data_IF_686155230947
#
_entry.id   IF_686155230947
#
_cell.length_a   1.000
_cell.length_b   1.000
_cell.length_c   1.000
_cell.angle_alpha   90.00
_cell.angle_beta   90.00
_cell.angle_gamma   90.00
#
_symmetry.space_group_name_H-M   'P 1'
#
loop_
_entity.id
_entity.type
_entity.pdbx_description
1 polymer ?
#
# COMPACT_ATOMS: atom_id res chain seq x y z
N UNK A 1 18.62 -9.76 -9.42
CA UNK A 1 17.31 -9.71 -8.87
C UNK A 1 16.74 -10.48 -9.87
N UNK A 2 15.50 -11.50 -9.43
CA UNK A 2 14.51 -12.35 -10.42
C UNK A 2 13.61 -11.27 -10.46
N UNK A 3 12.87 -11.72 -11.93
CA UNK A 3 11.43 -11.06 -12.21
C UNK A 3 10.51 -11.72 -12.14
N UNK A 4 9.17 -11.70 -11.62
CA UNK A 4 7.84 -12.66 -12.07
C UNK A 4 7.08 -11.36 -12.59
N UNK A 5 6.35 -12.15 -13.98
CA UNK A 5 4.73 -11.15 -14.12
C UNK A 5 4.04 -11.89 -12.94
N UNK A 6 3.30 -11.01 -12.72
CA UNK A 6 2.24 -11.04 -11.65
C UNK A 6 0.99 -10.59 -11.99
N UNK A 7 -0.08 -11.56 -12.02
CA UNK A 7 -1.36 -11.50 -12.83
C UNK A 7 -2.25 -11.08 -11.40
N UNK A 8 -1.78 -10.61 -10.02
CA UNK A 8 -2.01 -10.03 -9.09
C UNK A 8 -2.03 -11.18 -7.54
N UNK A 9 -2.91 -10.22 -6.65
CA UNK A 9 -2.68 -10.97 -5.62
C UNK A 9 -4.46 -11.37 -5.51
N UNK A 10 -4.77 -12.46 -4.82
CA UNK A 10 -5.98 -12.57 -4.38
C UNK A 10 -6.30 -12.53 -3.03
N UNK A 11 -7.19 -11.52 -2.70
CA UNK A 11 -7.92 -10.99 -1.86
C UNK A 11 -8.96 -12.48 -0.88
N UNK A 12 -7.92 -12.88 -0.05
CA UNK A 12 -8.25 -14.34 0.87
C UNK A 12 -9.16 -14.02 1.74
N UNK A 13 -8.93 -13.09 2.56
CA UNK A 13 -10.69 -12.69 3.28
C UNK A 13 -11.77 -12.78 3.05
N UNK A 14 -12.16 -12.41 1.48
CA UNK A 14 -12.88 -12.20 0.98
C UNK A 14 -13.48 -14.50 0.59
N UNK A 15 -12.32 -14.97 0.25
CA UNK A 15 -12.47 -16.45 0.37
C UNK A 15 -13.02 -16.98 1.66
N UNK A 16 -12.12 -16.51 2.99
CA UNK A 16 -12.46 -16.66 3.95
C UNK A 16 -13.41 -17.05 4.33
N UNK A 17 -14.46 -15.98 4.49
CA UNK A 17 -15.53 -14.86 4.70
C UNK A 17 -16.60 -16.50 4.23
N UNK A 18 -16.43 -16.74 2.90
CA UNK A 18 -17.28 -17.72 1.95
C UNK A 18 -17.11 -19.31 2.29
N UNK A 19 -15.89 -19.35 2.48
CA UNK A 19 -15.82 -21.38 3.08
C UNK A 19 -15.42 -21.16 4.42
N UNK A 20 -15.17 -20.49 5.45
CA UNK A 20 -15.48 -19.91 7.26
C UNK A 20 -14.15 -20.62 7.44
N UNK A 21 -14.43 -21.70 8.29
CA UNK A 21 -13.45 -21.86 9.26
C UNK A 21 -12.59 -23.43 8.12
N UNK A 22 -12.87 -23.65 7.33
CA UNK A 22 -12.29 -24.85 6.59
C UNK A 22 -11.14 -24.80 5.93
N UNK A 23 -10.03 -25.56 6.47
CA UNK A 23 -8.93 -26.07 5.90
C UNK A 23 -9.29 -26.08 4.37
N UNK A 24 -7.55 -25.29 3.77
CA UNK A 24 -7.51 -25.13 2.37
C UNK A 24 -5.98 -25.70 1.84
N UNK A 25 -6.03 -27.19 1.40
CA UNK A 25 -5.16 -27.95 1.16
C UNK A 25 -4.44 -27.46 0.01
N UNK A 26 -5.44 -27.00 -0.90
CA UNK A 26 -4.62 -27.09 -2.50
C UNK A 26 -5.40 -25.63 -2.94
N UNK A 27 -4.95 -24.77 -3.41
CA UNK A 27 -4.98 -23.98 -4.91
C UNK A 27 -4.72 -23.88 -6.18
N UNK A 28 -5.55 -23.70 -7.22
CA UNK A 28 -5.07 -23.25 -8.49
C UNK A 28 -5.57 -22.53 -8.86
N UNK A 29 -5.40 -21.84 -10.33
CA UNK A 29 -6.36 -21.30 -11.07
C UNK A 29 -5.95 -21.30 -12.35
N UNK A 30 -7.88 -21.73 -12.98
CA UNK A 30 -7.84 -22.27 -14.04
C UNK A 30 -9.06 -21.33 -14.62
N UNK A 31 -7.91 -20.43 -16.10
CA UNK A 31 -9.20 -19.66 -16.62
C UNK A 31 -9.35 -18.16 -15.66
N UNK A 32 -10.91 -18.29 -15.43
CA UNK A 32 -11.25 -16.81 -14.78
C UNK A 32 -11.74 -17.61 -13.15
N UNK A 33 -10.91 -18.96 -13.26
CA UNK A 33 -11.84 -19.93 -11.98
C UNK A 33 -10.29 -20.05 -10.77
N UNK A 34 -10.64 -19.42 -9.58
CA UNK A 34 -9.94 -19.50 -8.52
C UNK A 34 -10.46 -21.04 -7.96
N UNK A 35 -9.80 -22.20 -7.92
CA UNK A 35 -10.25 -23.53 -7.48
C UNK A 35 -9.74 -23.73 -6.01
N UNK A 36 -10.29 -23.64 -4.92
CA UNK A 36 -10.02 -24.01 -3.38
C UNK A 36 -10.38 -25.23 -3.03
N UNK A 37 -9.46 -26.35 -3.17
CA UNK A 37 -9.39 -27.33 -2.36
C UNK A 37 -9.68 -27.86 -0.74
N UNK A 38 -10.33 -28.39 -0.34
CA UNK A 38 -10.26 -29.44 1.39
C UNK A 38 -10.19 -30.81 1.11
N UNK A 39 -9.78 -31.16 2.24
CA UNK A 39 -9.89 -32.66 2.62
C UNK A 39 -11.58 -33.47 1.97
N UNK A 40 -12.62 -32.54 1.99
CA UNK A 40 -13.89 -33.36 1.24
C UNK A 40 -14.16 -32.19 0.63
N UNK A 41 -13.86 -31.46 0.13
CA UNK A 41 -14.52 -30.10 -0.23
C UNK A 41 -14.02 -29.37 -1.40
N UNK A 42 -14.96 -28.44 -2.55
CA UNK A 42 -14.40 -28.22 -3.55
C UNK A 42 -15.15 -26.76 -4.00
N UNK A 43 -14.60 -25.43 -3.87
CA UNK A 43 -15.32 -24.43 -4.39
C UNK A 43 -14.42 -23.69 -5.01
N UNK A 44 -15.20 -22.60 -6.02
CA UNK A 44 -14.77 -22.41 -7.55
C UNK A 44 -14.95 -20.61 -6.75
N UNK A 45 -14.00 -20.03 -7.15
CA UNK A 45 -14.39 -18.58 -7.37
C UNK A 45 -14.21 -17.39 -8.33
N UNK A 46 -14.86 -16.68 -9.07
CA UNK A 46 -14.19 -15.79 -9.97
C UNK A 46 -12.99 -15.29 -9.33
N UNK A 47 -12.03 -15.20 -10.65
CA UNK A 47 -10.88 -14.54 -10.32
C UNK A 47 -11.14 -13.22 -10.26
N UNK A 48 -11.65 -12.50 -11.22
CA UNK A 48 -11.94 -11.12 -11.39
C UNK A 48 -12.30 -10.17 -10.19
N UNK A 49 -13.45 -11.02 -9.34
CA UNK A 49 -14.11 -10.71 -7.86
C UNK A 49 -13.95 -10.57 -6.97
N UNK A 50 -12.33 -11.50 -7.04
CA UNK A 50 -11.53 -12.26 -5.44
C UNK A 50 -9.80 -11.72 -5.89
N UNK A 51 -9.46 -11.00 -6.85
CA UNK A 51 -8.65 -10.44 -6.60
C UNK A 51 -8.65 -9.25 -5.84
N UNK A 52 -7.40 -8.74 -5.63
CA UNK A 52 -7.20 -7.16 -4.67
C UNK A 52 -8.54 -6.06 -5.59
N UNK A 53 -8.19 -5.09 -5.17
CA UNK A 53 -8.87 -4.02 -5.86
C UNK A 53 -8.39 -3.17 -6.92
N UNK A 54 -6.43 -3.09 -5.78
CA UNK A 54 -5.65 -2.07 -6.32
C UNK A 54 -4.84 -3.08 -7.73
N UNK A 55 -4.77 -4.69 -7.60
CA UNK A 55 -4.35 -5.33 -8.64
C UNK A 55 -5.33 -5.24 -9.88
N UNK A 56 -6.54 -4.83 -9.79
CA UNK A 56 -7.26 -4.52 -10.75
C UNK A 56 -6.94 -3.05 -11.68
N UNK A 57 -6.43 -2.53 -11.23
CA UNK A 57 -5.64 -1.33 -11.71
C UNK A 57 -4.43 -1.16 -12.39
N UNK A 58 -3.60 -2.16 -11.16
CA UNK A 58 -1.82 -1.91 -11.49
C UNK A 58 -1.63 -2.26 -12.60
N UNK A 59 -0.57 -0.97 -13.31
CA UNK A 59 0.01 -0.81 -14.67
C UNK A 59 1.38 -1.90 -14.43
N UNK A 60 1.88 -2.05 -13.56
CA UNK A 60 3.26 -2.81 -13.17
C UNK A 60 2.83 -4.22 -12.88
N UNK A 61 2.97 -4.67 -13.75
CA UNK A 61 2.67 -6.65 -14.21
C UNK A 61 4.08 -6.76 -13.39
N UNK A 62 5.15 -6.37 -13.62
CA UNK A 62 6.85 -6.99 -13.42
C UNK A 62 7.12 -6.10 -12.80
N UNK A 63 8.69 -6.20 -11.99
CA UNK A 63 9.29 -5.05 -11.27
C UNK A 63 10.09 -4.96 -12.79
N UNK A 64 10.18 -3.35 -12.67
CA UNK A 64 11.13 -2.87 -13.68
C UNK A 64 12.67 -3.38 -13.40
N UNK A 65 13.57 -3.40 -14.79
CA UNK A 65 14.85 -3.57 -14.51
C UNK A 65 14.94 -4.78 -14.38
N UNK A 66 13.81 -5.93 -14.58
CA UNK A 66 13.96 -7.14 -14.47
C UNK A 66 14.12 -8.00 -16.32
N UNK A 67 13.88 -7.28 -17.04
CA UNK A 67 13.79 -7.69 -18.74
C UNK A 67 14.30 -9.02 -18.64
N UNK A 68 16.01 -9.31 -18.49
CA UNK A 68 17.09 -9.84 -18.48
C UNK A 68 17.02 -11.04 -17.43
N UNK A 69 16.06 -11.08 -16.59
CA UNK A 69 16.19 -11.97 -15.43
C UNK A 69 14.37 -12.19 -15.32
N UNK A 70 13.83 -12.08 -16.34
CA UNK A 70 12.20 -12.54 -15.69
C UNK A 70 12.03 -13.45 -16.18
N UNK A 71 11.25 -14.54 -15.23
CA UNK A 71 10.37 -15.71 -15.72
C UNK A 71 8.80 -15.37 -15.71
N UNK A 72 8.88 -15.86 -17.19
CA UNK A 72 7.48 -15.55 -17.78
C UNK A 72 7.18 -13.74 -18.82
N UNK A 73 6.36 -13.67 -19.12
CA UNK A 73 6.61 -12.54 -19.95
C UNK A 73 6.16 -10.91 -19.22
N UNK A 74 7.08 -10.34 -19.15
CA UNK A 74 8.09 -8.83 -18.78
C UNK A 74 8.57 -7.98 -19.67
N UNK A 75 7.54 -6.71 -19.12
CA UNK A 75 7.57 -5.82 -20.01
C UNK A 75 8.22 -4.28 -19.41
N UNK A 76 8.43 -3.16 -19.72
CA UNK A 76 8.64 -2.66 -18.95
C UNK A 76 8.03 -1.43 -18.94
N UNK A 77 7.97 -0.63 -18.05
CA UNK A 77 6.92 0.13 -17.46
C UNK A 77 7.79 1.58 -17.44
N UNK A 78 7.43 2.47 -18.37
CA UNK A 78 7.95 3.75 -18.43
C UNK A 78 7.25 4.75 -17.13
N UNK A 79 6.32 4.77 -17.09
CA UNK A 79 5.11 6.05 -16.61
C UNK A 79 3.75 4.63 -16.06
N UNK A 80 3.30 5.27 -14.99
CA UNK A 80 2.06 4.64 -14.45
C UNK A 80 1.62 5.93 -14.70
N UNK A 81 0.23 6.03 -15.17
CA UNK A 81 -1.14 7.13 -14.93
C UNK A 81 -1.66 6.76 -13.92
N UNK A 82 -2.22 7.81 -12.74
CA UNK A 82 -3.79 7.42 -12.03
C UNK A 82 -4.35 8.46 -12.02
N UNK A 83 -5.77 9.14 -12.08
CA UNK A 83 -5.94 10.17 -12.03
C UNK A 83 -6.74 10.38 -10.52
N UNK A 84 -6.19 9.74 -9.43
CA UNK A 84 -6.50 9.74 -8.44
C UNK A 84 -7.56 10.29 -7.91
N UNK A 85 -8.69 10.10 -8.84
CA UNK A 85 -10.27 10.63 -8.56
C UNK A 85 -10.67 10.07 -6.96
N UNK A 86 -10.11 8.98 -6.66
CA UNK A 86 -10.43 8.44 -5.19
C UNK A 86 -10.15 9.60 -4.19
N UNK A 87 -8.62 9.81 -4.41
CA UNK A 87 -8.27 11.22 -3.86
C UNK A 87 -9.14 12.64 -4.21
N UNK A 88 -9.27 13.12 -4.87
CA UNK A 88 -9.85 14.18 -5.15
C UNK A 88 -11.61 14.16 -4.88
N UNK A 89 -12.05 12.92 -4.65
CA UNK A 89 -13.46 12.94 -3.89
C UNK A 89 -13.16 13.13 -2.27
N UNK A 90 -12.30 12.80 -1.79
CA UNK A 90 -11.61 12.97 -0.11
C UNK A 90 -11.00 14.35 0.04
N UNK A 91 -10.55 14.78 -1.18
CA UNK A 91 -10.09 16.23 -1.31
C UNK A 91 -11.14 17.29 -0.95
N UNK A 92 -12.21 17.40 -1.99
CA UNK A 92 -13.71 18.65 -2.07
C UNK A 92 -14.24 18.24 -0.76
N UNK A 93 -14.10 17.11 0.14
CA UNK A 93 -14.35 17.43 1.42
C UNK A 93 -14.43 18.46 2.16
N UNK A 94 -15.25 18.70 3.23
CA UNK A 94 -14.80 20.06 4.36
C UNK A 94 -13.92 19.09 5.39
N UNK A 95 -13.36 20.11 6.25
CA UNK A 95 -12.48 19.94 7.25
C UNK A 95 -12.70 18.74 8.32
N UNK A 96 -13.88 19.18 8.34
CA UNK A 96 -14.67 18.42 9.49
C UNK A 96 -15.17 16.62 8.82
N UNK A 97 -15.36 16.75 7.97
CA UNK A 97 -15.31 15.23 6.73
C UNK A 97 -14.38 14.45 6.87
N UNK A 98 -13.29 15.31 6.48
CA UNK A 98 -12.06 14.37 6.14
C UNK A 98 -11.70 14.21 7.61
N UNK A 99 -11.80 14.84 8.91
CA UNK A 99 -11.11 14.40 9.96
C UNK A 99 -12.08 12.95 10.62
N UNK A 100 -13.30 13.35 10.03
CA UNK A 100 -14.01 12.29 10.68
C UNK A 100 -13.77 11.20 9.93
N UNK A 101 -13.89 11.09 8.52
CA UNK A 101 -13.34 9.97 7.89
C UNK A 101 -11.82 9.23 8.20
N UNK A 102 -11.17 10.25 8.53
CA UNK A 102 -9.56 9.68 9.15
C UNK A 102 -9.88 9.25 10.46
N UNK A 103 -11.02 9.51 11.28
CA UNK A 103 -11.03 9.32 12.59
C UNK A 103 -11.71 7.77 12.61
N UNK A 104 -13.04 8.00 11.77
CA UNK A 104 -13.83 6.11 11.31
C UNK A 104 -12.71 5.43 11.04
N UNK A 105 -11.95 5.71 10.25
CA UNK A 105 -11.10 4.69 9.50
C UNK A 105 -9.79 3.96 10.44
N UNK A 106 -9.74 4.93 11.17
CA UNK A 106 -8.21 4.18 12.04
C UNK A 106 -8.74 4.11 13.76
N UNK A 107 -10.02 4.40 13.90
CA UNK A 107 -10.43 4.41 15.83
C UNK A 107 -10.25 2.65 15.66
N UNK A 108 -10.90 1.85 14.75
CA UNK A 108 -11.00 0.26 15.09
C UNK A 108 -8.94 -0.06 15.29
N UNK A 109 -8.49 0.61 15.44
CA UNK A 109 -6.86 0.41 15.26
C UNK A 109 -6.36 -0.48 16.20
N UNK A 110 -5.83 -1.80 16.62
CA UNK A 110 -5.76 -2.53 17.51
C UNK A 110 -4.42 -2.11 17.99
N UNK A 111 -3.55 -1.72 16.71
CA UNK A 111 -1.99 -1.46 16.72
C UNK A 111 -1.15 -2.96 17.01
N UNK A 112 -1.92 -3.76 16.58
CA UNK A 112 -1.07 -5.16 15.97
C UNK A 112 0.19 -5.07 15.35
N UNK A 113 0.11 -3.86 14.78
CA UNK A 113 1.81 -3.56 13.74
C UNK A 113 1.35 -5.44 12.04
N UNK A 114 0.57 -5.93 11.79
CA UNK A 114 0.80 -6.68 10.79
C UNK A 114 1.18 -5.84 9.22
N UNK A 115 0.48 -4.12 9.21
CA UNK A 115 0.67 -3.91 8.39
C UNK A 115 2.11 -3.19 8.43
N UNK A 116 2.52 -3.24 9.68
CA UNK A 116 4.34 -2.80 9.26
C UNK A 116 4.93 -4.41 8.84
N UNK A 117 4.96 -5.34 9.16
CA UNK A 117 5.81 -6.61 9.28
C UNK A 117 5.34 -7.07 7.80
N UNK A 118 4.17 -6.57 6.94
CA UNK A 118 3.63 -7.06 6.06
C UNK A 118 4.39 -5.80 4.45
N UNK A 119 4.95 -4.54 5.19
CA UNK A 119 5.16 -4.07 4.24
C UNK A 119 6.70 -4.07 3.76
N UNK A 120 6.89 -4.09 2.41
CA UNK A 120 8.32 -4.84 2.22
C UNK A 120 9.43 -2.97 2.03
N UNK A 121 8.78 -2.40 2.46
CA UNK A 121 9.54 -0.68 2.94
C UNK A 121 10.08 -0.88 3.99
N UNK A 122 9.54 -1.26 5.34
CA UNK A 122 9.29 -0.99 6.20
C UNK A 122 10.44 -1.57 6.89
N UNK A 123 11.96 -1.74 6.08
CA UNK A 123 12.63 -2.21 6.73
C UNK A 123 14.16 -1.53 6.90
N UNK A 124 13.39 -0.70 8.17
CA UNK A 124 14.77 0.67 9.09
C UNK A 124 15.07 -0.77 10.32
N UNK A 125 16.62 -0.56 10.35
CA UNK A 125 17.86 -1.30 11.54
C UNK A 125 16.57 -1.12 13.00
N UNK A 126 16.32 0.44 12.92
CA UNK A 126 16.01 1.32 14.06
C UNK A 126 14.38 1.69 13.90
N UNK A 127 13.94 1.05 14.26
CA UNK A 127 12.16 1.57 13.96
C UNK A 127 11.66 2.41 15.44
N UNK A 128 10.82 3.62 15.11
CA UNK A 128 10.23 4.45 15.78
C UNK A 128 9.09 4.17 16.72
N UNK A 129 8.51 3.05 16.60
CA UNK A 129 7.84 1.92 16.98
C UNK A 129 8.04 1.08 18.19
N UNK A 130 9.97 0.82 17.75
CA UNK A 130 10.59 -0.24 18.96
C UNK A 130 11.37 0.94 19.92
N UNK A 131 11.45 2.05 19.37
CA UNK A 131 12.39 2.85 20.30
C UNK A 131 11.47 3.55 21.72
N UNK A 132 12.41 2.85 22.42
CA UNK A 132 11.85 3.86 24.22
C UNK A 132 12.97 4.83 24.43
N UNK A 133 13.82 5.11 24.00
CA UNK A 133 14.57 6.84 24.15
C UNK A 133 14.86 7.09 22.91
N UNK A 134 14.53 8.37 22.30
CA UNK A 134 13.35 9.04 23.27
C UNK A 134 11.98 8.57 22.70
N UNK A 135 11.10 8.22 23.49
CA UNK A 135 9.54 8.24 23.15
C UNK A 135 8.79 9.00 22.11
N UNK A 136 8.73 8.72 21.03
CA UNK A 136 8.26 9.58 19.71
C UNK A 136 6.16 9.49 20.09
N UNK A 137 5.97 8.55 20.37
CA UNK A 137 4.86 8.93 20.80
C UNK A 137 3.87 7.56 21.92
N UNK A 138 3.13 7.77 22.46
CA UNK A 138 2.51 6.55 23.40
C UNK A 138 2.13 5.31 22.59
N UNK A 139 2.24 4.55 23.83
CA UNK A 139 2.32 2.65 23.30
C UNK A 139 1.03 2.34 23.36
N UNK A 140 0.09 3.36 23.46
CA UNK A 140 -1.68 2.54 23.91
C UNK A 140 -2.56 2.70 22.79
N UNK A 141 -3.67 2.05 22.29
CA UNK A 141 -4.52 2.01 21.55
C UNK A 141 -5.35 3.27 21.87
N UNK A 142 -5.12 4.40 22.09
CA UNK A 142 -5.42 5.67 21.98
C UNK A 142 -5.61 6.35 21.21
N UNK A 143 -6.78 6.36 20.37
CA UNK A 143 -7.09 7.63 19.23
C UNK A 143 -5.40 8.71 18.66
N UNK A 144 -5.04 9.40 19.74
CA UNK A 144 -4.02 10.17 19.72
C UNK A 144 -2.41 9.51 18.79
N UNK A 145 -2.63 8.47 19.74
CA UNK A 145 -1.29 8.20 19.62
C UNK A 145 -1.44 6.91 18.08
N UNK A 146 -2.18 6.02 17.78
CA UNK A 146 -2.75 5.66 16.63
C UNK A 146 -2.22 6.90 15.38
N UNK A 147 -2.91 8.08 15.52
CA UNK A 147 -3.39 8.83 14.39
C UNK A 147 -1.22 8.62 14.22
N UNK A 148 -0.81 9.33 15.18
CA UNK A 148 0.88 9.31 15.23
C UNK A 148 1.75 8.42 14.46
N UNK A 149 1.06 7.41 15.18
CA UNK A 149 1.80 6.33 14.66
C UNK A 149 1.48 5.84 12.55
N UNK A 150 0.59 6.16 12.31
CA UNK A 150 -0.18 6.27 10.90
C UNK A 150 0.80 7.15 10.05
N UNK A 151 0.71 8.43 10.77
CA UNK A 151 1.19 9.79 10.12
C UNK A 151 2.63 9.57 10.10
N UNK A 152 3.80 9.15 10.85
CA UNK A 152 5.14 8.95 11.39
C UNK A 152 5.34 7.83 9.91
N UNK A 153 4.81 6.73 10.12
CA UNK A 153 5.06 6.07 9.06
C UNK A 153 4.44 5.93 7.67
N UNK A 154 3.57 6.89 7.39
CA UNK A 154 2.72 7.48 6.36
C UNK A 154 4.21 8.34 5.59
N UNK A 155 5.17 9.00 6.66
CA UNK A 155 6.23 9.98 5.94
C UNK A 155 7.27 9.55 5.80
N UNK A 156 7.35 8.12 6.60
CA UNK A 156 9.12 7.44 6.21
C UNK A 156 8.50 6.55 4.60
N UNK A 157 7.57 6.44 3.61
CA UNK A 157 6.84 5.92 3.17
C UNK A 157 6.52 6.60 2.12
N UNK A 158 7.02 8.20 2.11
CA UNK A 158 6.22 9.05 0.83
C UNK A 158 7.22 8.93 -0.19
N UNK A 159 6.86 9.10 -1.25
CA UNK A 159 8.66 8.34 -2.30
C UNK A 159 8.64 6.65 -2.21
N UNK A 160 8.11 6.01 -1.48
CA UNK A 160 8.70 4.68 -1.62
C UNK A 160 7.70 3.62 -1.90
N UNK A 161 6.39 3.91 -1.69
CA UNK A 161 5.27 3.09 -1.21
C UNK A 161 4.95 2.66 -3.15
N UNK A 162 4.71 1.74 -3.15
CA UNK A 162 4.07 1.29 -4.77
C UNK A 162 2.67 0.63 -4.96
N UNK A 163 2.44 1.51 -4.05
CA UNK A 163 1.14 1.16 -4.10
C UNK A 163 0.39 -0.63 -3.89
N UNK A 164 0.90 -1.37 -3.41
CA UNK A 164 0.99 -2.58 -3.82
C UNK A 164 -0.16 -3.12 -2.60
N UNK A 165 -1.20 -2.50 -1.50
CA UNK A 165 -2.02 -3.30 -0.59
C UNK A 165 -1.76 -3.90 0.25
N UNK A 166 -0.31 -4.12 0.22
CA UNK A 166 -0.11 -5.70 1.28
C UNK A 166 -0.52 -4.85 2.89
N UNK A 167 -0.54 -3.75 2.92
CA UNK A 167 -0.50 -3.67 4.63
C UNK A 167 -2.30 -3.34 4.70
N UNK A 168 -3.01 -3.13 3.59
CA UNK A 168 -4.44 -3.07 3.86
C UNK A 168 -5.26 -4.63 3.79
N UNK A 169 -4.27 -5.42 3.06
CA UNK A 169 -4.99 -6.93 3.03
C UNK A 169 -4.64 -7.55 4.66
N UNK A 170 -3.55 -7.54 5.17
CA UNK A 170 -3.17 -8.57 6.09
C UNK A 170 -3.99 -7.66 7.60
N UNK A 171 -4.60 -6.37 7.26
CA UNK A 171 -5.23 -5.18 8.59
C UNK A 171 -6.38 -6.61 9.06
N UNK A 172 -6.07 -7.09 10.35
CA UNK A 172 -7.32 -8.24 10.85
C UNK A 172 -8.55 -8.00 11.09
N UNK A 173 -8.62 -5.97 11.28
CA UNK A 173 -9.95 -5.27 11.76
C UNK A 173 -10.28 -4.59 10.07
N UNK A 174 -10.22 -4.97 8.90
CA UNK A 174 -10.36 -4.12 7.43
C UNK A 174 -10.15 -2.76 7.69
N UNK A 175 -9.10 -2.21 7.79
CA UNK A 175 -8.33 -1.09 7.66
C UNK A 175 -7.99 -0.71 6.23
N UNK A 176 -8.80 0.08 5.45
CA UNK A 176 -7.63 0.25 4.25
C UNK A 176 -6.99 1.50 4.36
N UNK A 177 -5.78 0.80 4.91
CA UNK A 177 -4.07 1.84 4.64
C UNK A 177 -4.06 2.51 3.40
N UNK A 178 -4.68 1.90 2.08
CA UNK A 178 -4.58 2.62 0.84
C UNK A 178 -4.35 4.28 0.58
N UNK A 179 -5.95 4.35 1.17
CA UNK A 179 -6.29 6.23 1.56
C UNK A 179 -5.20 6.82 1.68
N UNK A 180 -4.19 6.73 2.77
CA UNK A 180 -2.76 7.29 3.00
C UNK A 180 -2.33 7.15 2.46
N UNK A 181 -1.90 5.75 1.76
CA UNK A 181 -0.35 5.79 1.07
C UNK A 181 -0.60 6.58 -0.71
N UNK A 182 -1.73 6.40 -0.87
CA UNK A 182 -2.43 7.08 -2.27
C UNK A 182 -2.57 8.61 -2.41
N UNK A 183 -3.25 9.38 -1.02
CA UNK A 183 -2.75 10.68 -0.97
C UNK A 183 -1.56 11.05 -0.53
N UNK A 184 -0.52 10.00 0.04
CA UNK A 184 1.25 10.40 -0.04
C UNK A 184 1.50 10.60 -1.87
N UNK A 185 1.40 8.98 -2.77
CA UNK A 185 1.40 8.88 -4.28
C UNK A 185 1.35 10.31 -4.58
N UNK A 186 -0.24 10.84 -4.83
CA UNK A 186 -0.45 12.13 -5.25
C UNK A 186 0.47 13.12 -4.98
N UNK A 187 0.81 13.19 -3.91
CA UNK A 187 1.39 14.42 -3.08
C UNK A 187 3.00 14.33 -4.39
N UNK A 188 3.54 13.55 -4.05
CA UNK A 188 4.54 13.17 -4.59
C UNK A 188 4.89 12.88 -5.98
N UNK A 189 3.85 12.52 -6.65
CA UNK A 189 3.62 12.88 -8.31
C UNK A 189 3.34 14.60 -8.84
N UNK A 190 2.69 15.13 -7.89
CA UNK A 190 2.49 16.41 -8.10
C UNK A 190 3.08 17.23 -8.06
N UNK A 191 4.54 16.80 -6.99
CA UNK A 191 5.61 18.22 -6.34
C UNK A 191 7.17 17.55 -7.03
N UNK A 192 7.03 16.69 -6.92
CA UNK A 192 8.37 16.07 -8.11
C UNK A 192 8.46 15.13 -8.83
N UNK A 193 7.12 15.36 -9.59
CA UNK A 193 6.58 14.07 -10.72
C UNK A 193 7.60 12.92 -10.73
N UNK A 194 7.69 12.00 -9.53
CA UNK A 194 8.03 10.91 -8.65
C UNK A 194 7.31 10.12 -8.97
N UNK A 195 7.38 8.92 -9.43
CA UNK A 195 6.66 7.19 -9.02
C UNK A 195 7.37 6.00 -8.68
N UNK A 196 7.50 6.02 -7.70
CA UNK A 196 8.16 5.01 -6.95
C UNK A 196 8.25 3.53 -7.26
N UNK A 197 9.08 3.25 -7.10
CA UNK A 197 9.62 1.37 -8.28
C UNK A 197 9.52 1.22 -9.61
N UNK A 198 9.66 2.55 -9.98
CA UNK A 198 9.80 2.62 -11.99
C UNK A 198 11.59 2.21 -12.07
N UNK A 199 12.26 2.65 -11.32
CA UNK A 199 13.64 2.81 -11.34
C UNK A 199 14.31 2.84 -9.97
N UNK A 200 15.71 2.11 -10.37
CA UNK A 200 16.11 1.22 -8.98
C UNK A 200 17.29 2.73 -8.63
N UNK A 201 17.84 3.00 -9.77
CA UNK A 201 18.90 4.28 -9.81
C UNK A 201 18.07 5.21 -9.25
N UNK A 202 17.41 6.25 -9.52
CA UNK A 202 16.73 6.98 -8.98
C UNK A 202 16.27 7.00 -7.50
N UNK A 203 16.85 8.39 -7.14
CA UNK A 203 16.89 8.28 -5.77
C UNK A 203 15.24 8.80 -5.44
N UNK A 204 14.38 8.62 -4.26
CA UNK A 204 12.97 8.83 -3.95
C UNK A 204 13.17 10.45 -3.45
N UNK A 205 12.46 11.75 -3.34
CA UNK A 205 12.73 12.91 -3.32
C UNK A 205 12.87 12.97 -1.82
N UNK A 206 12.26 12.24 -0.85
CA UNK A 206 12.35 12.36 0.34
C UNK A 206 14.45 11.94 0.67
N UNK A 207 14.96 11.38 -0.03
CA UNK A 207 16.82 11.38 -0.14
C UNK A 207 17.33 12.32 -0.99
N UNK A 208 16.56 12.90 -1.65
CA UNK A 208 17.24 13.74 -2.91
C UNK A 208 17.24 15.54 -2.90
N UNK A 209 17.69 16.57 -3.25
CA UNK A 209 17.51 17.80 -3.09
C UNK A 209 17.55 18.48 -4.76
N UNK A 210 17.20 18.96 -5.02
CA UNK A 210 16.99 19.85 -6.28
C UNK A 210 16.98 21.55 -5.97
N UNK A 211 18.02 21.90 -6.80
CA UNK A 211 17.95 23.73 -6.49
C UNK A 211 16.61 24.41 -7.26
N UNK A 212 16.14 23.66 -8.08
CA UNK A 212 14.72 24.01 -8.55
C UNK A 212 13.47 23.64 -8.40
N UNK A 213 13.79 22.26 -7.10
CA UNK A 213 12.42 22.14 -6.01
C UNK A 213 11.69 23.58 -6.16
N UNK A 214 10.23 23.11 -5.73
CA UNK A 214 9.08 24.57 -4.86
C UNK A 214 8.96 24.56 -3.92
N UNK A 215 9.73 25.84 -3.61
CA UNK A 215 9.94 25.82 -1.95
C UNK A 215 8.67 27.02 -1.35
N UNK A 216 7.49 26.43 -1.90
CA UNK A 216 6.34 27.03 -1.39
C UNK A 216 6.13 27.36 0.15
N UNK A 217 6.89 26.84 0.73
CA UNK A 217 6.78 27.27 1.93
C UNK A 217 8.23 28.45 2.75
N UNK A 218 8.98 28.70 1.87
CA UNK A 218 9.43 30.08 2.12
C UNK A 218 8.86 31.17 1.70
N UNK A 219 8.51 32.04 2.33
CA UNK A 219 7.82 32.76 2.17
C UNK A 219 9.27 34.51 2.11
N UNK A 220 8.99 34.67 0.65
CA UNK A 220 10.12 35.71 -0.06
C UNK A 220 10.15 36.94 1.70
N UNK A 221 10.62 37.63 1.92
CA UNK A 221 9.84 38.79 2.51
C UNK A 221 10.33 39.93 1.39
N UNK A 222 8.60 40.30 1.58
CA UNK A 222 8.61 41.16 0.55
C UNK A 222 9.16 42.59 0.75
#
# INVERSE_FOLDING_TARGET
MIGFNCNGIINRSRIDLEIGEKEILEVSVSGNDIIVKGRDWEKKFPYDQYINELCKVCQVKAPPSTTKTCVGECHEVDSVYDDFSDIEDYESKTTEEKWAYIKDALEPCTRCYACREACPMCYCNLCFVDQNLPVWFGKTTQFPDILVYHLIRAFHMAGRCVACGACSSVCPVGIDLNMITRKLEKIVKVRYDFTAGLDAETLPPMMNFKMEDTEEFMLEED
#
